data_IF_016262298037
#
_entry.id   IF_016262298037
#
_cell.length_a   1.000
_cell.length_b   1.000
_cell.length_c   1.000
_cell.angle_alpha   90.00
_cell.angle_beta   90.00
_cell.angle_gamma   90.00
#
_symmetry.space_group_name_H-M   'P 1'
#
loop_
_entity.id
_entity.type
_entity.pdbx_description
1 polymer ?
#
# COMPACT_ATOMS: atom_id res chain seq x y z
N UNK A 1 -1.04 29.63 0.04
CA UNK A 1 -2.67 30.77 -0.05
C UNK A 1 -3.67 31.28 1.07
N UNK A 2 -3.74 30.51 1.38
CA UNK A 2 -4.50 31.06 2.72
C UNK A 2 -3.83 31.95 3.81
N UNK A 3 -2.45 31.99 4.42
CA UNK A 3 -2.32 33.06 5.00
C UNK A 3 -1.90 34.16 4.60
N UNK A 4 -1.96 34.50 3.11
CA UNK A 4 -1.47 36.10 2.25
C UNK A 4 -2.89 36.20 1.66
N UNK A 5 -3.94 35.84 2.08
CA UNK A 5 -5.24 36.04 1.61
C UNK A 5 -6.53 36.32 1.96
N UNK A 6 -6.50 36.95 3.13
CA UNK A 6 -7.84 36.96 3.64
C UNK A 6 -9.24 37.04 2.87
N UNK A 7 -9.65 37.88 1.82
CA UNK A 7 -10.66 36.82 1.15
C UNK A 7 -10.65 35.40 0.86
N UNK A 8 -9.52 34.40 0.58
CA UNK A 8 -10.05 33.17 -0.17
C UNK A 8 -9.92 32.57 1.96
N UNK A 9 -9.68 33.05 2.73
CA UNK A 9 -9.44 32.40 3.60
C UNK A 9 -11.12 32.35 4.30
N UNK A 10 -11.65 33.38 4.42
CA UNK A 10 -12.99 34.15 4.87
C UNK A 10 -14.10 33.32 3.93
N UNK A 11 -13.84 33.31 2.77
CA UNK A 11 -14.75 32.81 1.81
C UNK A 11 -14.72 30.90 1.94
N UNK A 12 -13.17 30.23 2.33
CA UNK A 12 -13.09 29.19 2.43
C UNK A 12 -13.93 28.74 4.12
N UNK A 13 -13.46 29.29 5.07
CA UNK A 13 -14.00 29.38 6.39
C UNK A 13 -15.31 29.50 6.71
N UNK A 14 -16.12 29.95 5.84
CA UNK A 14 -17.52 30.72 5.82
C UNK A 14 -18.34 29.28 4.85
N UNK A 15 -17.79 28.57 4.41
CA UNK A 15 -18.02 27.29 3.79
C UNK A 15 -17.63 25.69 4.46
N UNK A 16 -16.62 25.63 5.15
CA UNK A 16 -16.28 25.13 6.13
C UNK A 16 -16.37 25.72 7.36
N UNK A 17 -17.85 25.37 8.34
CA UNK A 17 -17.79 26.28 9.63
C UNK A 17 -17.27 25.08 10.48
N UNK A 18 -16.99 24.11 10.30
CA UNK A 18 -16.53 22.66 11.28
C UNK A 18 -15.11 21.95 10.88
N UNK A 19 -13.97 22.14 10.97
CA UNK A 19 -13.00 20.83 10.97
C UNK A 19 -13.14 19.70 11.99
N UNK A 20 -12.80 18.23 11.54
CA UNK A 20 -13.37 17.56 11.46
C UNK A 20 -11.63 17.01 11.39
N UNK A 21 -10.19 16.57 12.21
CA UNK A 21 -9.86 15.85 11.87
C UNK A 21 -9.51 14.47 12.59
N UNK A 22 -9.18 13.57 11.90
CA UNK A 22 -9.04 12.35 12.53
C UNK A 22 -7.39 11.83 11.99
N UNK A 23 -6.60 11.08 12.94
CA UNK A 23 -5.43 10.76 13.10
C UNK A 23 -4.45 11.90 13.80
N UNK A 24 -4.50 12.81 14.67
CA UNK A 24 -4.61 13.85 14.61
C UNK A 24 -2.94 14.13 14.83
N UNK A 25 -2.71 12.89 15.59
CA UNK A 25 -0.91 12.46 16.12
C UNK A 25 0.06 12.42 15.10
N UNK A 26 -0.33 12.30 13.56
CA UNK A 26 0.58 11.98 12.29
C UNK A 26 0.43 13.07 12.09
N UNK A 27 -0.17 14.62 12.14
CA UNK A 27 -0.24 15.80 11.66
C UNK A 27 1.08 16.58 12.13
N UNK A 28 1.75 17.12 10.71
CA UNK A 28 3.10 17.85 10.54
C UNK A 28 2.56 19.23 10.97
N UNK A 29 3.60 20.08 11.23
CA UNK A 29 3.24 21.76 11.90
C UNK A 29 2.34 22.66 10.84
N UNK A 30 2.43 22.31 9.58
CA UNK A 30 1.85 23.05 8.37
C UNK A 30 0.69 22.21 8.39
N UNK A 31 0.00 21.34 8.66
CA UNK A 31 -1.40 20.85 8.45
C UNK A 31 -1.56 21.55 10.06
N UNK A 32 -0.91 21.46 10.90
CA UNK A 32 -1.82 22.09 12.18
C UNK A 32 -2.13 23.91 11.80
N UNK A 33 -1.04 24.30 11.09
CA UNK A 33 -1.24 25.69 10.72
C UNK A 33 -2.29 25.94 9.74
N UNK A 34 -2.39 24.77 8.85
CA UNK A 34 -3.76 25.00 7.79
C UNK A 34 -5.31 24.77 8.80
N UNK A 35 -5.25 24.07 9.94
CA UNK A 35 -6.45 23.73 10.62
C UNK A 35 -6.33 25.44 11.54
N UNK A 36 -5.66 25.82 12.54
CA UNK A 36 -5.61 27.27 12.70
C UNK A 36 -5.93 28.59 11.94
N UNK A 37 -5.74 28.10 10.36
CA UNK A 37 -6.26 29.18 9.50
C UNK A 37 -7.04 29.00 9.27
N UNK A 38 -8.10 27.90 9.36
CA UNK A 38 -9.43 27.51 9.19
C UNK A 38 -10.29 27.56 10.06
N UNK A 39 -9.86 27.69 11.47
CA UNK A 39 -10.67 27.62 12.82
C UNK A 39 -10.46 28.67 13.26
N UNK A 40 -9.42 29.86 13.15
CA UNK A 40 -9.70 31.38 13.72
C UNK A 40 -9.45 32.19 12.94
N UNK A 41 -10.79 32.81 13.09
CA UNK A 41 -10.83 33.86 12.25
C UNK A 41 -10.37 35.31 12.17
N UNK A 42 -10.22 35.93 10.86
CA UNK A 42 -9.12 36.94 10.65
C UNK A 42 -8.99 37.97 11.81
N UNK A 43 -10.14 38.36 12.65
CA UNK A 43 -10.74 39.20 13.51
C UNK A 43 -10.22 38.88 15.01
N UNK A 44 -9.93 37.65 14.88
CA UNK A 44 -9.42 36.74 16.55
C UNK A 44 -8.25 36.30 16.43
N UNK A 45 -7.83 36.13 18.00
CA UNK A 45 -6.11 35.42 18.26
C UNK A 45 -6.53 33.88 18.64
N UNK A 46 -8.32 33.52 19.14
CA UNK A 46 -8.13 32.26 19.43
C UNK A 46 -9.24 31.45 18.44
N UNK A 47 -8.99 29.97 18.60
CA UNK A 47 -10.05 29.04 17.82
C UNK A 47 -11.67 29.35 18.06
N UNK A 48 -11.80 29.60 16.84
CA UNK A 48 -13.72 30.05 17.10
C UNK A 48 -14.20 28.56 18.24
N UNK A 49 -15.14 28.91 19.17
CA UNK A 49 -15.70 27.49 20.26
C UNK A 49 -16.69 27.17 18.71
N UNK A 50 -16.38 26.15 18.57
CA UNK A 50 -17.18 24.78 18.38
C UNK A 50 -16.33 24.49 16.36
N UNK A 51 -15.70 25.39 16.29
CA UNK A 51 -15.19 25.05 14.88
C UNK A 51 -14.06 23.97 14.31
N UNK A 52 -13.44 23.38 15.54
CA UNK A 52 -12.96 22.09 15.63
C UNK A 52 -13.06 21.05 16.63
N UNK A 53 -13.26 19.81 15.60
CA UNK A 53 -12.76 18.06 16.29
C UNK A 53 -12.15 17.83 15.94
N UNK A 54 -11.29 17.64 16.45
CA UNK A 54 -9.67 15.99 16.55
C UNK A 54 -9.92 15.31 17.26
N UNK A 55 -9.59 14.22 16.39
CA UNK A 55 -9.14 12.68 16.65
C UNK A 55 -7.88 12.21 16.49
N UNK A 56 -7.50 11.74 17.76
CA UNK A 56 -6.29 11.19 17.38
C UNK A 56 -5.57 10.13 18.90
N UNK A 57 -4.74 9.55 18.02
CA UNK A 57 -4.24 8.36 19.70
C UNK A 57 -2.57 8.61 19.66
N UNK A 58 -1.99 9.71 20.41
CA UNK A 58 -0.74 9.65 20.43
C UNK A 58 0.12 8.58 20.77
N UNK A 59 -0.26 7.60 20.93
CA UNK A 59 0.31 6.26 20.98
C UNK A 59 0.76 5.25 19.44
N UNK A 60 -0.33 5.67 18.67
CA UNK A 60 -0.35 5.87 17.36
C UNK A 60 1.01 6.29 16.49
N UNK A 61 1.71 6.86 17.07
CA UNK A 61 1.71 8.16 15.99
C UNK A 61 3.13 7.54 15.55
N UNK A 62 3.25 6.66 14.51
CA UNK A 62 4.41 6.04 13.90
C UNK A 62 4.86 6.84 12.23
N UNK A 63 4.57 7.95 12.16
CA UNK A 63 4.71 8.94 11.20
C UNK A 63 5.91 10.08 11.03
N UNK A 64 6.28 9.61 12.00
CA UNK A 64 7.82 11.00 12.20
C UNK A 64 8.61 10.93 11.22
N UNK A 65 9.08 10.44 10.52
CA UNK A 65 9.89 9.93 9.32
C UNK A 65 9.50 11.12 8.11
N UNK A 66 8.01 11.55 8.15
CA UNK A 66 7.61 12.33 7.38
C UNK A 66 6.93 13.72 8.52
N UNK A 67 7.79 14.00 9.30
CA UNK A 67 7.59 15.18 10.01
C UNK A 67 6.29 15.28 10.87
N UNK A 68 6.12 14.31 11.46
CA UNK A 68 4.59 14.33 12.26
C UNK A 68 5.51 13.94 13.99
N UNK A 69 4.93 15.24 14.11
CA UNK A 69 5.39 15.56 15.55
C UNK A 69 4.42 15.29 16.91
N UNK A 70 4.46 14.61 17.91
CA UNK A 70 3.24 14.77 19.33
C UNK A 70 3.24 15.61 19.47
N UNK A 71 4.00 16.31 20.03
CA UNK A 71 4.28 17.74 20.66
C UNK A 71 3.51 18.43 20.00
N UNK A 72 3.42 19.16 18.85
CA UNK A 72 2.16 19.81 18.44
C UNK A 72 0.63 19.66 18.23
N UNK A 73 0.56 18.05 18.57
CA UNK A 73 -0.46 17.92 18.41
C UNK A 73 -1.27 18.11 20.11
N UNK A 74 -0.22 17.67 21.02
CA UNK A 74 -0.46 18.03 22.62
C UNK A 74 -0.34 19.43 22.42
N UNK A 75 0.14 20.62 22.06
CA UNK A 75 0.45 22.21 21.97
C UNK A 75 -1.05 22.16 21.28
N UNK A 76 -1.32 22.10 20.53
CA UNK A 76 -2.89 22.19 19.76
C UNK A 76 -4.04 22.06 20.98
N UNK A 77 -3.63 20.84 21.66
CA UNK A 77 -4.83 20.21 22.22
C UNK A 77 -4.85 21.10 23.42
N UNK A 78 -3.99 21.69 24.44
CA UNK A 78 -3.46 22.86 25.15
C UNK A 78 -4.31 23.73 24.47
N UNK A 79 -4.03 24.43 23.34
CA UNK A 79 -5.38 25.91 23.26
C UNK A 79 -6.22 25.51 23.20
N UNK A 80 -7.05 24.31 22.68
CA UNK A 80 -8.01 23.71 22.68
C UNK A 80 -9.04 23.70 24.51
N UNK A 81 -8.26 23.15 24.73
CA UNK A 81 -8.68 23.09 26.35
C UNK A 81 -8.78 24.07 27.39
N UNK A 82 -7.62 24.83 27.36
CA UNK A 82 -7.00 25.47 28.42
C UNK A 82 -7.17 27.03 28.28
N UNK A 83 -7.01 27.23 26.71
CA UNK A 83 -6.54 29.11 26.42
C UNK A 83 -8.66 29.61 26.19
N UNK A 84 -9.34 29.21 26.99
CA UNK A 84 -10.87 29.93 27.71
C UNK A 84 -11.86 29.38 26.23
N UNK A 85 -11.55 28.91 25.27
CA UNK A 85 -11.74 28.52 23.62
C UNK A 85 -12.98 27.55 24.41
N UNK A 86 -13.22 26.74 25.62
CA UNK A 86 -14.18 25.87 26.21
C UNK A 86 -14.34 24.26 25.48
N UNK A 87 -13.28 24.28 24.90
CA UNK A 87 -13.23 23.09 24.60
C UNK A 87 -13.03 21.94 25.34
N UNK A 88 -13.38 20.72 25.07
CA UNK A 88 -13.59 19.22 25.76
C UNK A 88 -12.87 18.10 25.57
N UNK A 89 -11.57 18.10 26.37
CA UNK A 89 -11.05 17.01 25.71
C UNK A 89 -11.53 15.16 26.65
N UNK A 90 -12.01 14.57 25.58
CA UNK A 90 -12.57 12.96 25.92
C UNK A 90 -11.42 11.62 25.85
N UNK A 91 -11.60 11.17 26.62
CA UNK A 91 -10.72 9.66 26.24
C UNK A 91 -11.41 8.98 26.47
N UNK A 92 -11.30 7.98 25.23
CA UNK A 92 -12.03 6.88 25.08
C UNK A 92 -11.29 5.50 25.22
N UNK A 93 -11.49 4.61 26.55
CA UNK A 93 -10.37 3.76 26.76
C UNK A 93 -11.36 2.13 26.61
N UNK A 94 -12.38 2.36 26.12
CA UNK A 94 -13.37 1.21 26.06
C UNK A 94 -12.65 0.65 24.37
N UNK A 95 -12.35 -0.66 24.42
CA UNK A 95 -12.04 -1.24 23.28
C UNK A 95 -13.53 -1.94 22.77
N UNK A 96 -13.71 -2.05 21.68
CA UNK A 96 -15.12 -2.52 21.15
C UNK A 96 -14.17 -3.75 19.60
N UNK A 97 -12.81 -3.79 19.52
CA UNK A 97 -12.72 -4.56 18.47
C UNK A 97 -11.73 -5.94 18.23
N UNK A 98 -10.98 -5.92 19.31
CA UNK A 98 -10.33 -6.98 20.00
C UNK A 98 -10.81 -7.58 21.07
N UNK A 99 -10.45 -9.28 21.13
CA UNK A 99 -10.62 -10.20 22.25
C UNK A 99 -9.82 -9.70 23.43
N UNK A 100 -9.73 -10.44 24.51
CA UNK A 100 -9.69 -9.86 26.28
C UNK A 100 -8.34 -10.32 26.13
N UNK A 101 -7.95 -11.30 25.42
CA UNK A 101 -6.86 -11.63 25.43
C UNK A 101 -5.90 -11.06 25.17
N UNK A 102 -5.96 -10.59 23.88
CA UNK A 102 -5.28 -8.89 23.21
C UNK A 102 -5.37 -8.40 23.39
N UNK A 103 -5.96 -7.63 24.53
CA UNK A 103 -6.16 -6.30 25.30
C UNK A 103 -5.06 -6.42 26.53
N UNK A 104 -5.28 -7.61 27.14
CA UNK A 104 -4.38 -8.22 28.66
C UNK A 104 -3.49 -7.88 28.21
N UNK A 105 -3.29 -8.93 26.91
CA UNK A 105 -1.34 -9.09 26.60
C UNK A 105 -0.94 -7.26 26.10
N UNK A 106 -1.47 -6.85 25.53
CA UNK A 106 -0.58 -5.46 25.09
C UNK A 106 -1.07 -4.40 26.18
N UNK A 107 -1.96 -5.00 26.98
CA UNK A 107 -2.17 -3.83 28.21
C UNK A 107 -0.77 -4.08 28.86
N UNK A 108 -0.41 -5.67 29.82
CA UNK A 108 0.98 -5.79 29.95
C UNK A 108 2.21 -5.58 29.32
N UNK A 109 2.36 -5.36 27.79
CA UNK A 109 3.44 -5.09 27.12
C UNK A 109 3.88 -3.83 27.28
N UNK A 110 2.77 -3.10 27.05
CA UNK A 110 3.10 -1.69 26.81
C UNK A 110 3.02 -0.62 28.24
N UNK A 111 2.61 -1.22 29.35
CA UNK A 111 2.41 -0.92 30.56
C UNK A 111 4.15 -0.74 31.23
N UNK A 112 5.07 -1.64 30.85
CA UNK A 112 6.66 -1.40 31.26
C UNK A 112 7.12 -0.49 29.82
N UNK A 113 6.98 -0.39 29.06
CA UNK A 113 7.82 -0.06 27.45
C UNK A 113 7.39 1.52 26.89
N UNK A 114 5.89 1.67 27.49
CA UNK A 114 5.51 2.96 26.94
C UNK A 114 5.41 4.11 28.14
N UNK A 115 6.39 4.49 28.35
CA UNK A 115 6.85 5.85 29.10
C UNK A 115 6.58 6.87 28.68
N UNK A 116 6.61 8.09 29.01
CA UNK A 116 6.45 9.79 28.93
C UNK A 116 8.09 10.00 29.11
N UNK A 117 8.73 8.98 29.96
CA UNK A 117 10.59 9.82 29.68
C UNK A 117 10.92 9.22 28.61
N UNK A 118 10.60 8.56 27.69
CA UNK A 118 11.21 7.76 26.74
C UNK A 118 10.48 8.87 25.13
N UNK A 119 10.35 9.92 25.63
CA UNK A 119 9.79 10.85 24.56
C UNK A 119 8.53 10.11 23.95
N UNK A 120 7.75 9.34 24.11
CA UNK A 120 6.63 8.81 24.06
C UNK A 120 5.36 9.26 24.80
N UNK A 121 3.73 8.76 24.05
CA UNK A 121 3.16 9.07 24.98
C UNK A 121 2.69 7.94 26.35
N UNK A 122 2.12 8.58 27.69
CA UNK A 122 2.35 7.26 28.22
C UNK A 122 1.23 6.02 27.81
N UNK A 123 1.16 5.42 28.34
CA UNK A 123 0.22 4.37 28.17
C UNK A 123 -0.92 4.71 29.27
N UNK A 124 -2.08 4.09 28.29
CA UNK A 124 -3.77 4.20 29.13
C UNK A 124 -4.12 2.72 28.83
N UNK A 125 -4.24 1.91 29.65
CA UNK A 125 -4.95 1.16 29.98
C UNK A 125 -6.19 1.05 29.09
N UNK A 126 -6.43 0.03 28.15
CA UNK A 126 -7.60 -0.27 27.40
C UNK A 126 -8.20 -1.16 28.06
N UNK A 127 -9.74 -1.07 28.03
CA UNK A 127 -10.53 -1.87 28.68
C UNK A 127 -11.48 -2.30 27.84
N UNK A 128 -12.05 -3.47 28.33
CA UNK A 128 -13.16 -4.41 27.74
C UNK A 128 -14.21 -3.33 27.61
N UNK A 129 -15.24 -3.19 26.27
CA UNK A 129 -16.40 -2.59 26.55
C UNK A 129 -17.33 -3.84 27.08
N UNK A 130 -18.26 -3.36 27.52
CA UNK A 130 -18.92 -4.53 28.30
C UNK A 130 -20.03 -5.20 27.29
N UNK A 131 -20.52 -4.64 26.19
CA UNK A 131 -21.30 -4.64 25.07
C UNK A 131 -20.53 -5.69 24.31
N UNK A 132 -18.96 -5.95 24.44
CA UNK A 132 -18.31 -6.64 23.83
C UNK A 132 -17.92 -7.73 24.66
N UNK A 133 -18.19 -8.27 25.49
CA UNK A 133 -17.45 -9.11 26.42
C UNK A 133 -17.60 -10.68 26.13
N UNK A 134 -16.59 -11.40 25.81
CA UNK A 134 -16.35 -12.35 24.88
C UNK A 134 -16.41 -13.65 26.27
N UNK A 135 -17.51 -14.61 25.85
CA UNK A 135 -16.63 -15.50 26.66
C UNK A 135 -15.35 -16.03 27.08
N UNK A 136 -14.60 -16.38 27.90
CA UNK A 136 -13.22 -16.48 28.17
C UNK A 136 -12.73 -17.34 27.47
N UNK A 137 -13.54 -17.92 26.35
CA UNK A 137 -12.74 -18.99 25.80
C UNK A 137 -12.58 -18.28 24.14
N UNK A 138 -12.55 -17.12 23.75
CA UNK A 138 -12.65 -16.24 22.67
C UNK A 138 -11.03 -15.47 22.27
N UNK A 139 -10.26 -15.77 21.35
CA UNK A 139 -9.11 -15.09 21.34
C UNK A 139 -7.80 -15.76 21.82
N UNK A 140 -6.49 -16.64 21.51
CA UNK A 140 -5.60 -16.46 21.93
C UNK A 140 -4.45 -15.67 21.57
N UNK A 141 -3.29 -15.14 22.35
CA UNK A 141 -2.00 -14.76 21.96
C UNK A 141 -1.03 -15.95 22.01
N UNK A 142 -0.22 -15.86 20.68
CA UNK A 142 0.41 -17.10 20.60
C UNK A 142 1.79 -16.08 20.12
N UNK A 143 2.82 -16.48 21.26
CA UNK A 143 4.09 -16.13 20.94
C UNK A 143 4.78 -17.12 20.48
N UNK A 144 5.68 -17.50 19.24
CA UNK A 144 6.12 -18.39 18.40
C UNK A 144 7.88 -17.96 18.28
N UNK A 145 8.26 -19.21 18.02
CA UNK A 145 9.63 -19.22 18.10
C UNK A 145 10.56 -19.18 19.47
N UNK A 146 12.26 -19.64 19.19
CA UNK A 146 13.08 -20.08 20.23
C UNK A 146 14.19 -18.92 20.03
N UNK A 147 15.05 -18.51 21.35
CA UNK A 147 16.71 -18.01 20.42
C UNK A 147 16.96 -18.82 19.80
N UNK A 148 17.82 -18.89 18.95
CA UNK A 148 18.67 -19.77 17.68
C UNK A 148 19.47 -19.14 18.04
N UNK A 149 21.26 -19.67 18.57
CA UNK A 149 22.31 -19.66 18.46
C UNK A 149 22.83 -20.14 17.45
N UNK A 150 22.86 -18.92 16.20
CA UNK A 150 23.47 -18.76 15.01
C UNK A 150 23.78 -17.69 14.46
N UNK A 151 24.76 -17.19 13.89
CA UNK A 151 25.34 -16.00 13.37
C UNK A 151 24.74 -15.50 12.15
N UNK A 152 24.05 -16.12 11.49
CA UNK A 152 23.17 -15.95 10.21
C UNK A 152 22.19 -15.38 10.29
N UNK A 153 21.61 -14.41 10.20
CA UNK A 153 20.49 -13.86 9.90
C UNK A 153 19.45 -14.33 9.17
N UNK A 154 19.79 -14.62 7.95
CA UNK A 154 18.94 -15.50 7.01
C UNK A 154 18.00 -16.74 6.93
N UNK A 155 19.13 -17.75 8.57
CA UNK A 155 18.97 -18.70 8.56
C UNK A 155 17.56 -18.72 10.02
N UNK A 156 17.70 -17.45 10.40
CA UNK A 156 16.73 -17.27 11.29
C UNK A 156 15.31 -16.47 10.53
N UNK A 157 15.75 -15.86 9.42
CA UNK A 157 14.76 -15.58 8.75
C UNK A 157 14.15 -16.92 7.73
N UNK A 158 14.62 -17.31 7.63
CA UNK A 158 14.43 -18.63 6.78
C UNK A 158 12.98 -19.23 7.61
N UNK A 159 13.72 -19.70 9.20
CA UNK A 159 12.57 -20.71 10.36
C UNK A 159 11.85 -19.86 10.30
N UNK A 160 11.06 -18.31 10.60
CA UNK A 160 10.58 -18.15 11.03
C UNK A 160 9.53 -17.85 9.48
N UNK A 161 9.76 -17.57 8.36
CA UNK A 161 9.21 -17.50 7.18
C UNK A 161 8.35 -18.81 7.25
N UNK A 162 9.00 -20.12 7.90
CA UNK A 162 8.31 -21.31 7.63
C UNK A 162 7.65 -21.92 8.66
N UNK A 163 7.72 -20.80 10.47
CA UNK A 163 6.60 -20.93 11.40
C UNK A 163 5.44 -20.22 10.66
N UNK A 164 5.89 -19.02 9.96
CA UNK A 164 4.18 -18.42 9.43
C UNK A 164 3.77 -18.71 8.62
N UNK A 165 4.27 -19.72 7.23
CA UNK A 165 4.00 -20.22 6.42
C UNK A 165 2.77 -21.50 7.09
N UNK A 166 2.94 -22.59 8.33
CA UNK A 166 2.39 -23.11 8.79
C UNK A 166 1.08 -22.57 9.69
N UNK A 167 1.34 -21.30 10.06
CA UNK A 167 0.29 -20.96 11.16
C UNK A 167 -0.93 -20.13 9.89
N UNK A 168 -0.39 -19.65 8.61
CA UNK A 168 -0.80 -19.58 7.37
C UNK A 168 -2.18 -20.81 6.72
N UNK A 169 -1.09 -22.00 6.77
CA UNK A 169 -1.84 -23.06 6.42
C UNK A 169 -3.16 -23.14 7.18
N UNK A 170 -2.44 -23.43 8.69
CA UNK A 170 -3.60 -23.56 9.47
C UNK A 170 -5.19 -22.78 9.05
N UNK A 171 -4.46 -21.09 9.21
CA UNK A 171 -5.68 -20.07 8.77
C UNK A 171 -6.68 -20.92 7.54
N UNK A 172 -5.95 -20.92 6.60
CA UNK A 172 -6.67 -21.28 5.42
C UNK A 172 -7.07 -22.64 4.83
N UNK A 173 -6.59 -23.49 6.12
CA UNK A 173 -7.45 -24.89 5.90
C UNK A 173 -8.61 -24.55 6.96
N UNK A 174 -9.36 -23.86 7.59
CA UNK A 174 -10.10 -23.34 8.47
C UNK A 174 -9.80 -23.88 9.82
N UNK A 175 -8.77 -24.52 10.27
CA UNK A 175 -8.25 -25.43 11.54
C UNK A 175 -8.48 -24.05 12.95
N UNK A 176 -8.85 -22.80 12.45
CA UNK A 176 -9.23 -21.91 13.92
C UNK A 176 -10.68 -21.84 13.52
N UNK A 177 -11.30 -21.34 14.54
CA UNK A 177 -12.99 -20.77 15.09
C UNK A 177 -12.86 -19.69 15.06
N UNK A 178 -12.95 -18.44 14.09
CA UNK A 178 -13.16 -17.10 14.28
C UNK A 178 -14.92 -16.87 14.59
N UNK A 179 -15.03 -15.52 15.58
CA UNK A 179 -16.49 -15.15 15.15
C UNK A 179 -16.49 -14.14 13.64
N UNK A 180 -17.92 -14.35 13.25
CA UNK A 180 -18.16 -13.12 12.12
C UNK A 180 -19.02 -12.03 12.87
N UNK A 181 -17.87 -11.09 12.28
CA UNK A 181 -18.67 -9.69 12.91
C UNK A 181 -20.14 -9.23 12.41
N UNK A 182 -20.42 -9.85 11.34
CA UNK A 182 -22.00 -9.33 10.97
C UNK A 182 -22.95 -10.30 11.73
N UNK A 183 -22.90 -11.37 12.12
CA UNK A 183 -24.16 -11.57 12.93
C UNK A 183 -23.90 -12.36 14.21
N UNK A 184 -22.44 -12.26 14.52
CA UNK A 184 -21.61 -12.84 15.63
C UNK A 184 -21.60 -14.32 16.18
N UNK A 185 -21.52 -15.03 15.06
CA UNK A 185 -21.48 -16.51 15.24
C UNK A 185 -20.06 -16.96 14.60
N UNK A 186 -19.73 -18.49 15.28
CA UNK A 186 -18.47 -18.70 14.83
C UNK A 186 -18.23 -19.44 13.45
N UNK A 187 -17.63 -19.42 12.84
CA UNK A 187 -17.33 -20.24 12.15
C UNK A 187 -15.79 -20.47 11.70
N UNK A 188 -15.49 -21.66 10.71
CA UNK A 188 -13.88 -21.51 10.51
C UNK A 188 -13.12 -20.12 9.81
N UNK A 189 -11.99 -20.41 10.20
CA UNK A 189 -10.97 -19.72 9.72
C UNK A 189 -10.90 -19.62 7.73
N UNK A 190 -10.81 -18.54 7.27
CA UNK A 190 -10.53 -18.23 5.89
C UNK A 190 -9.34 -17.85 5.60
N UNK A 191 -8.70 -17.41 4.75
CA UNK A 191 -7.49 -16.63 4.30
C UNK A 191 -7.80 -15.37 4.81
N UNK A 192 -9.09 -14.96 4.57
CA UNK A 192 -9.49 -13.50 4.56
C UNK A 192 -9.43 -12.89 6.06
N UNK A 193 -8.96 -13.74 7.16
CA UNK A 193 -9.13 -13.60 8.40
C UNK A 193 -7.60 -13.89 9.02
N UNK A 194 -6.72 -13.81 7.94
CA UNK A 194 -5.35 -13.61 8.32
C UNK A 194 -4.55 -12.71 7.85
N UNK A 195 -3.87 -11.83 8.57
CA UNK A 195 -3.27 -10.32 7.86
C UNK A 195 -1.68 -10.91 8.79
N UNK A 196 -0.73 -10.43 7.77
CA UNK A 196 0.51 -11.01 8.58
C UNK A 196 1.03 -9.72 8.13
N UNK A 197 1.97 -8.91 9.54
CA UNK A 197 2.53 -7.32 9.29
C UNK A 197 3.91 -8.04 9.69
N UNK A 198 4.62 -6.75 8.95
CA UNK A 198 6.20 -6.93 8.95
C UNK A 198 6.53 -5.24 9.61
N UNK A 199 7.79 -5.44 9.89
CA UNK A 199 8.47 -3.62 9.87
C UNK A 199 8.92 -3.03 8.49
N UNK A 200 9.11 -4.04 7.94
CA UNK A 200 10.29 -3.40 6.55
C UNK A 200 9.89 -4.51 4.99
N UNK A 201 9.36 -4.26 4.56
CA UNK A 201 9.38 -5.28 3.26
C UNK A 201 10.69 -5.90 2.58
N UNK A 202 12.08 -5.54 3.29
CA UNK A 202 13.30 -6.07 2.51
C UNK A 202 13.09 -7.75 2.73
N UNK A 203 12.45 -8.13 3.09
CA UNK A 203 12.34 -9.70 3.24
C UNK A 203 11.20 -10.59 3.16
N UNK A 204 10.12 -9.46 2.46
CA UNK A 204 8.90 -10.33 1.90
C UNK A 204 8.66 -11.36 1.03
N UNK A 205 9.98 -11.45 0.40
CA UNK A 205 9.95 -12.81 -0.71
C UNK A 205 10.34 -13.74 0.26
N UNK A 206 11.19 -14.00 0.88
CA UNK A 206 11.24 -14.90 1.94
C UNK A 206 10.17 -15.63 2.49
N UNK A 207 8.85 -14.90 2.82
CA UNK A 207 8.21 -14.99 3.01
C UNK A 207 6.65 -15.74 2.37
N UNK A 208 6.62 -15.18 1.45
CA UNK A 208 5.83 -15.48 -0.21
C UNK A 208 6.30 -17.00 -0.28
N UNK A 209 7.88 -17.01 -0.56
CA UNK A 209 8.20 -18.17 -1.14
C UNK A 209 7.53 -19.67 -0.24
N UNK A 210 7.66 -19.09 1.01
CA UNK A 210 7.64 -20.47 2.13
C UNK A 210 5.60 -20.83 1.82
N UNK A 211 4.99 -19.66 1.78
CA UNK A 211 3.06 -20.25 1.42
C UNK A 211 3.53 -20.18 -0.23
N UNK A 212 3.82 -19.58 -1.20
CA UNK A 212 3.85 -20.13 -2.22
C UNK A 212 4.15 -21.71 -2.04
N UNK A 213 4.70 -22.45 -1.62
CA UNK A 213 5.40 -23.72 -1.59
C UNK A 213 3.97 -24.56 -1.20
N UNK A 214 3.23 -23.78 -0.21
CA UNK A 214 2.05 -24.40 0.09
C UNK A 214 1.00 -23.98 -0.78
N UNK A 215 1.01 -23.30 -1.76
CA UNK A 215 -0.11 -22.97 -2.89
C UNK A 215 -0.95 -22.44 -2.09
N UNK A 216 -0.90 -21.26 -1.01
CA UNK A 216 -1.67 -20.98 -0.22
C UNK A 216 -2.19 -19.29 -0.83
N UNK A 217 -3.66 -19.07 -1.17
CA UNK A 217 -3.90 -17.86 -1.71
C UNK A 217 -3.64 -16.59 -1.05
N UNK A 218 -3.39 -15.44 -1.24
CA UNK A 218 -2.70 -14.41 -0.71
C UNK A 218 -2.52 -13.08 -1.23
N UNK A 219 -2.72 -12.03 -0.86
CA UNK A 219 -2.36 -10.50 -1.43
C UNK A 219 -1.69 -9.98 -0.89
N UNK A 220 -0.73 -9.26 -1.51
CA UNK A 220 0.61 -8.72 -1.35
C UNK A 220 0.50 -7.55 -1.45
N UNK A 221 0.60 -6.42 -0.73
CA UNK A 221 0.92 -4.90 -0.99
C UNK A 221 2.05 -4.69 -1.62
N UNK A 222 2.45 -5.13 -3.23
CA UNK A 222 3.21 -4.73 -3.87
C UNK A 222 3.15 -2.99 -3.98
N UNK A 223 4.72 -2.67 -3.88
CA UNK A 223 4.98 -1.25 -4.27
C UNK A 223 4.92 -0.92 -5.48
N UNK A 224 4.41 0.32 -6.29
CA UNK A 224 4.93 0.67 -7.55
C UNK A 224 5.98 0.33 -8.34
N UNK A 225 7.47 0.51 -7.56
CA UNK A 225 8.45 -0.19 -8.26
C UNK A 225 8.78 -1.45 -8.53
N UNK A 226 7.94 -2.35 -7.88
CA UNK A 226 7.85 -3.49 -7.96
C UNK A 226 7.93 -4.35 -9.37
N UNK A 227 6.12 -3.41 -9.39
CA UNK A 227 5.88 -3.12 -10.89
C UNK A 227 6.67 -3.45 -12.10
N UNK A 228 7.27 -2.49 -12.16
CA UNK A 228 8.25 -1.75 -13.27
C UNK A 228 9.26 -3.02 -13.06
N UNK A 229 9.21 -3.89 -12.59
CA UNK A 229 11.04 -4.93 -12.72
C UNK A 229 9.97 -6.31 -13.21
N UNK A 230 8.52 -6.18 -13.34
CA UNK A 230 7.47 -7.85 -13.54
C UNK A 230 8.46 -7.92 -15.43
N UNK A 231 7.92 -9.09 -15.33
CA UNK A 231 8.08 -9.27 -17.01
C UNK A 231 7.66 -8.43 -17.74
N UNK A 232 5.89 -8.89 -17.40
CA UNK A 232 4.94 -8.27 -18.27
C UNK A 232 5.51 -6.59 -18.61
N UNK A 233 6.12 -5.45 -17.30
CA UNK A 233 6.00 -4.11 -17.45
C UNK A 233 7.71 -4.12 -18.82
N UNK A 234 8.25 -5.01 -18.36
CA UNK A 234 9.65 -5.28 -19.83
C UNK A 234 9.50 -5.42 -20.73
N UNK A 235 8.31 -6.26 -20.63
CA UNK A 235 7.63 -6.26 -22.30
C UNK A 235 7.05 -5.48 -22.57
N UNK A 236 6.46 -4.97 -22.25
CA UNK A 236 5.48 -3.88 -22.71
C UNK A 236 6.36 -2.37 -22.88
N UNK A 237 7.48 -2.04 -21.68
CA UNK A 237 8.23 -1.49 -22.26
C UNK A 237 9.27 -1.59 -23.88
N UNK A 238 9.36 -2.88 -24.11
CA UNK A 238 10.13 -3.38 -24.78
C UNK A 238 9.47 -2.95 -26.19
N UNK A 239 7.86 -2.90 -25.83
CA UNK A 239 7.02 -3.00 -26.98
C UNK A 239 6.84 -1.41 -27.53
N UNK A 240 7.45 -0.44 -26.07
CA UNK A 240 6.73 1.06 -26.47
C UNK A 240 8.45 1.89 -26.91
N UNK A 241 9.15 1.33 -26.42
CA UNK A 241 10.58 1.16 -27.11
C UNK A 241 11.02 1.19 -28.67
N UNK A 242 10.24 0.05 -29.11
CA UNK A 242 10.23 -0.54 -30.54
C UNK A 242 9.79 0.47 -31.45
N UNK A 243 7.88 1.15 -30.50
CA UNK A 243 7.38 1.69 -31.74
C UNK A 243 7.83 2.82 -31.37
N UNK A 244 8.22 3.62 -30.83
CA UNK A 244 8.95 4.79 -30.85
C UNK A 244 10.45 5.42 -31.61
N UNK A 245 11.34 4.17 -30.96
CA UNK A 245 12.62 4.63 -32.08
C UNK A 245 12.67 3.02 -32.41
N UNK A 246 12.09 2.60 -34.24
CA UNK A 246 12.21 1.87 -34.96
C UNK A 246 13.77 1.65 -35.09
N UNK A 247 14.99 1.85 -34.64
CA UNK A 247 15.94 2.12 -35.02
C UNK A 247 16.35 1.04 -34.02
N UNK A 248 16.16 1.27 -32.89
CA UNK A 248 16.47 0.07 -31.68
C UNK A 248 15.87 -1.24 -31.79
N UNK A 249 17.38 -2.02 -32.97
CA UNK A 249 17.13 -3.35 -32.85
C UNK A 249 16.41 -4.07 -31.34
N UNK A 250 17.82 -4.12 -30.79
CA UNK A 250 17.77 -4.74 -29.14
C UNK A 250 16.49 -4.83 -28.73
N UNK A 251 15.45 -3.35 -28.76
CA UNK A 251 14.01 -3.21 -28.13
C UNK A 251 13.03 -3.79 -29.19
N UNK A 252 13.38 -3.94 -30.32
CA UNK A 252 12.42 -4.89 -31.74
C UNK A 252 12.70 -5.88 -31.21
N UNK A 253 13.69 -6.50 -31.57
CA UNK A 253 13.80 -8.01 -30.77
C UNK A 253 13.12 -8.50 -29.19
N UNK A 254 13.20 -7.70 -28.27
CA UNK A 254 12.53 -7.59 -27.36
C UNK A 254 11.37 -7.71 -27.21
N UNK A 255 10.48 -6.65 -28.18
CA UNK A 255 9.03 -6.43 -28.49
C UNK A 255 8.90 -7.67 -28.81
N UNK A 256 9.36 -7.94 -30.03
CA UNK A 256 8.65 -9.64 -30.81
C UNK A 256 8.69 -10.52 -29.76
N UNK A 257 9.82 -10.73 -29.20
CA UNK A 257 10.18 -11.90 -28.18
C UNK A 257 8.71 -11.96 -26.86
N UNK A 258 8.17 -10.77 -27.09
CA UNK A 258 7.83 -10.27 -25.73
C UNK A 258 5.88 -11.12 -25.54
N UNK A 259 5.52 -10.98 -24.54
CA UNK A 259 4.03 -12.34 -24.67
C UNK A 259 3.07 -11.55 -25.30
N UNK A 260 3.00 -10.66 -26.15
CA UNK A 260 1.87 -9.85 -26.82
C UNK A 260 2.25 -9.96 -28.11
N UNK A 261 3.73 -10.59 -28.27
CA UNK A 261 3.98 -10.94 -30.22
C UNK A 261 4.46 -12.64 -30.25
N UNK A 262 4.77 -13.08 -29.14
CA UNK A 262 5.38 -14.64 -28.72
C UNK A 262 6.41 -15.21 -30.23
N UNK A 263 7.03 -14.14 -30.50
CA UNK A 263 7.86 -15.08 -31.65
C UNK A 263 8.68 -15.41 -30.85
N UNK A 264 9.38 -16.52 -31.61
CA UNK A 264 10.50 -17.82 -30.65
C UNK A 264 11.52 -17.32 -31.73
N UNK A 265 12.75 -17.68 -31.22
CA UNK A 265 14.09 -17.44 -31.07
C UNK A 265 14.14 -18.43 -32.90
N UNK A 266 13.52 -19.19 -33.78
CA UNK A 266 13.63 -19.71 -34.61
C UNK A 266 12.74 -18.56 -35.96
N UNK A 267 11.38 -18.01 -35.30
CA UNK A 267 10.77 -17.16 -35.94
C UNK A 267 12.04 -15.97 -36.58
N UNK A 268 12.71 -15.57 -35.41
CA UNK A 268 13.79 -14.28 -35.65
C UNK A 268 15.01 -14.86 -36.62
N UNK A 269 15.24 -16.33 -36.68
CA UNK A 269 16.29 -16.72 -37.53
C UNK A 269 15.71 -16.73 -38.90
N UNK A 270 14.81 -17.56 -39.09
CA UNK A 270 14.00 -17.13 -40.47
C UNK A 270 14.06 -15.73 -40.92
N UNK A 271 13.78 -14.65 -40.29
CA UNK A 271 13.33 -13.53 -40.90
C UNK A 271 15.10 -13.10 -40.93
N UNK A 272 15.69 -13.20 -40.10
CA UNK A 272 17.12 -12.70 -40.17
C UNK A 272 17.51 -13.19 -41.68
N UNK A 273 17.31 -14.51 -42.06
CA UNK A 273 17.71 -15.43 -42.94
C UNK A 273 17.56 -14.94 -44.59
N UNK A 274 15.54 -14.59 -44.29
CA UNK A 274 15.29 -13.73 -45.20
C UNK A 274 15.89 -12.52 -45.61
N UNK A 275 17.02 -12.00 -45.06
CA UNK A 275 17.35 -10.26 -45.23
C UNK A 275 16.25 -9.28 -44.64
N UNK A 276 15.28 -9.78 -43.75
CA UNK A 276 14.09 -9.32 -42.93
C UNK A 276 15.50 -8.27 -41.95
N UNK A 277 15.16 -6.66 -41.94
CA UNK A 277 15.50 -5.81 -40.84
C UNK A 277 14.72 -5.59 -39.52
N UNK A 278 15.40 -5.70 -38.22
CA UNK A 278 14.48 -5.42 -36.83
C UNK A 278 14.38 -4.03 -36.74
N UNK A 279 13.17 -3.64 -37.51
CA UNK A 279 12.97 -2.23 -37.60
C UNK A 279 11.59 -2.34 -38.60
N UNK A 280 10.54 -1.49 -37.29
CA UNK A 280 8.90 -1.90 -37.94
C UNK A 280 9.04 -0.74 -39.62
N UNK A 281 9.95 0.25 -39.54
CA UNK A 281 9.72 1.08 -40.71
C UNK A 281 10.26 0.68 -42.37
N UNK A 282 11.11 -0.60 -41.76
CA UNK A 282 11.59 -1.32 -43.52
C UNK A 282 10.79 -2.13 -43.49
N UNK A 283 11.54 -2.20 -45.05
CA UNK A 283 10.45 -3.53 -46.37
C UNK A 283 10.48 -4.54 -45.22
N UNK A 284 9.82 -5.26 -45.71
CA UNK A 284 9.51 -6.75 -45.08
C UNK A 284 9.29 -7.42 -46.16
N UNK A 285 10.21 -8.67 -46.12
CA UNK A 285 10.67 -9.67 -46.96
C UNK A 285 9.71 -10.65 -47.28
N UNK A 286 9.27 -10.83 -48.52
CA UNK A 286 8.05 -12.02 -48.65
C UNK A 286 9.11 -13.26 -48.85
N UNK A 287 9.17 -14.27 -47.50
CA UNK A 287 9.67 -15.11 -47.49
C UNK A 287 9.15 -16.46 -46.78
N UNK A 288 8.94 -17.68 -47.13
CA UNK A 288 8.23 -18.67 -46.40
C UNK A 288 8.91 -18.77 -45.30
N UNK A 289 8.17 -18.84 -43.92
CA UNK A 289 8.70 -19.06 -42.65
C UNK A 289 9.25 -18.22 -41.75
N UNK A 290 8.83 -16.63 -42.99
CA UNK A 290 8.92 -15.15 -41.94
C UNK A 290 7.48 -14.85 -41.61
N UNK A 291 6.47 -15.18 -41.68
CA UNK A 291 4.90 -14.26 -41.73
C UNK A 291 5.18 -14.21 -40.32
N UNK A 292 4.89 -15.43 -39.07
CA UNK A 292 4.42 -14.49 -37.77
C UNK A 292 5.66 -13.15 -37.28
N UNK A 293 6.67 -13.26 -37.79
CA UNK A 293 7.82 -11.60 -37.40
C UNK A 293 6.87 -10.36 -38.74
N UNK A 294 6.80 -11.17 -39.32
CA UNK A 294 6.20 -10.12 -40.62
C UNK A 294 4.66 -9.40 -40.04
N UNK A 295 4.14 -10.33 -39.34
CA UNK A 295 2.47 -9.58 -39.12
C UNK A 295 2.74 -8.72 -38.01
N UNK A 296 3.81 -9.59 -36.95
CA UNK A 296 4.19 -9.08 -35.79
C UNK A 296 4.70 -7.30 -36.03
N UNK A 297 5.58 -7.58 -36.96
CA UNK A 297 6.70 -6.39 -37.60
C UNK A 297 4.92 -5.11 -38.31
N UNK A 298 4.24 -5.71 -38.97
CA UNK A 298 3.06 -4.95 -39.16
C UNK A 298 2.49 -4.20 -38.17
N UNK A 299 2.16 -4.74 -37.46
CA UNK A 299 1.01 -4.21 -35.99
C UNK A 299 2.35 -3.42 -35.43
N UNK A 300 3.38 -3.68 -35.24
CA UNK A 300 4.39 -2.46 -34.18
C UNK A 300 4.43 -1.11 -35.10
N UNK A 301 4.70 -1.28 -36.89
CA UNK A 301 4.56 -0.45 -37.94
C UNK A 301 3.01 0.79 -37.29
N UNK A 302 2.14 -0.15 -37.49
CA UNK A 302 0.85 0.65 -37.44
C UNK A 302 0.17 1.24 -36.12
N UNK A 303 0.98 0.73 -35.16
CA UNK A 303 1.27 1.78 -33.71
C UNK A 303 2.05 2.72 -33.55
N UNK A 304 3.32 2.36 -34.35
CA UNK A 304 4.40 3.43 -34.89
C UNK A 304 3.65 5.10 -35.49
N UNK A 305 2.77 4.30 -36.00
CA UNK A 305 2.14 5.42 -37.06
C UNK A 305 0.76 6.10 -36.32
N UNK A 306 -0.06 5.16 -35.76
CA UNK A 306 -0.71 6.02 -34.90
C UNK A 306 -0.15 7.01 -33.62
N UNK A 307 0.82 6.63 -32.78
CA UNK A 307 1.69 7.44 -32.03
C UNK A 307 1.64 8.99 -32.42
N UNK A 308 1.95 9.49 -33.35
CA UNK A 308 1.94 10.72 -34.10
C UNK A 308 0.59 11.22 -34.10
N UNK A 309 -0.47 10.56 -33.93
CA UNK A 309 -1.76 11.67 -33.71
C UNK A 309 -2.71 11.01 -32.47
N UNK A 310 -2.06 10.29 -31.75
CA UNK A 310 -2.31 9.92 -30.28
C UNK A 310 -2.22 10.42 -29.09
N UNK A 311 -2.70 10.80 -28.08
CA UNK A 311 -2.32 11.07 -26.81
C UNK A 311 -1.19 9.91 -26.12
N UNK A 312 0.10 9.90 -25.45
CA UNK A 312 0.34 8.57 -24.79
C UNK A 312 -0.57 7.79 -24.47
N UNK A 313 -1.41 8.19 -23.39
CA UNK A 313 -2.22 7.16 -22.63
C UNK A 313 -3.10 6.56 -23.58
N UNK A 314 -3.62 7.23 -24.09
CA UNK A 314 -4.65 6.67 -25.48
C UNK A 314 -4.01 5.75 -26.40
N UNK A 315 -3.00 5.71 -27.14
CA UNK A 315 -1.98 4.57 -27.34
C UNK A 315 -1.65 3.06 -26.58
N UNK A 316 -1.43 3.52 -25.34
CA UNK A 316 -0.81 2.58 -24.89
C UNK A 316 -2.04 1.57 -24.03
N UNK A 317 -3.39 2.41 -23.92
CA UNK A 317 -4.09 1.41 -23.61
C UNK A 317 -4.97 0.71 -24.56
N UNK A 318 -5.07 1.62 -26.45
CA UNK A 318 -5.34 1.00 -27.46
C UNK A 318 -4.99 -0.45 -27.56
N UNK A 319 -3.20 0.14 -27.90
CA UNK A 319 -2.15 -1.10 -27.97
C UNK A 319 -2.31 -2.17 -27.01
N UNK A 320 -2.62 -2.04 -25.59
CA UNK A 320 -2.59 -3.47 -24.68
C UNK A 320 -4.24 -3.91 -24.38
N UNK A 321 -5.05 -3.55 -24.85
CA UNK A 321 -6.83 -3.74 -25.04
C UNK A 321 -6.53 -4.58 -26.67
N UNK A 322 -6.19 -4.42 -27.54
CA UNK A 322 -6.06 -5.18 -28.97
C UNK A 322 -5.31 -6.27 -28.96
N UNK A 323 -4.41 -6.15 -27.74
CA UNK A 323 -3.18 -7.13 -27.25
C UNK A 323 -3.83 -8.29 -26.31
N UNK A 324 -4.76 -8.22 -25.92
CA UNK A 324 -5.70 -8.65 -24.93
C UNK A 324 -4.91 -8.86 -23.18
N UNK A 325 -4.06 -7.74 -23.40
CA UNK A 325 -3.07 -7.61 -22.20
C UNK A 325 -3.88 -7.25 -20.82
N UNK A 326 -4.93 -7.37 -20.66
CA UNK A 326 -6.02 -7.11 -19.48
C UNK A 326 -6.09 -8.65 -19.04
N UNK A 327 -6.20 -9.53 -19.65
CA UNK A 327 -6.34 -10.85 -19.14
C UNK A 327 -5.39 -11.56 -18.54
N UNK A 328 -4.19 -11.40 -18.47
CA UNK A 328 -2.88 -11.90 -17.95
C UNK A 328 -2.90 -11.31 -16.72
#
# INVERSE_FOLDING_TARGET
MLKRNDGVRTSIQNRYRRVFVDEFQDTDPNQVRLVRLLTIHPDQSEISPGSVFVVGDPKQSIYRFRGAQVSVSQAVKGEIVNDGVGGRHVTLKENRRSTNAIINWVNHVFEEWMRSETGQADWIPLEMAQDTAQPESFGEVFHFGEPMDVKNVDTVRQADAQAVAMIARAVCTGALQVRDRRNGEKRCSSPGDLTILTRARTNWETYTREIDKLELPYTAEIGGAEVLSTQEFRDLLNCLIAIDDPSDQPGTVGALKSTYFGCSDVDLYHWAKAGGRFSCTSDFPNAAGADVVRDAMRELRRVNELRDNMQPPVLIETFLRERQAREL
#
